data_IF_654410576404
#
_entry.id   IF_654410576404
#
_cell.length_a   1.000
_cell.length_b   1.000
_cell.length_c   1.000
_cell.angle_alpha   90.00
_cell.angle_beta   90.00
_cell.angle_gamma   90.00
#
_symmetry.space_group_name_H-M   'P 1'
#
loop_
_entity.id
_entity.type
_entity.pdbx_description
1 polymer ?
#
# COMPACT_ATOMS: atom_id res chain seq x y z
N UNK A 1 9.77 -27.94 -21.98
CA UNK A 1 9.74 -27.76 -20.79
C UNK A 1 11.33 -27.42 -20.21
N UNK A 2 11.23 -26.40 -19.12
CA UNK A 2 12.30 -25.45 -18.78
C UNK A 2 13.91 -26.79 -18.16
N UNK A 3 15.01 -26.67 -18.41
CA UNK A 3 16.20 -27.43 -18.15
C UNK A 3 15.39 -27.88 -16.28
N UNK A 4 15.07 -26.76 -15.82
CA UNK A 4 14.45 -26.95 -14.33
C UNK A 4 13.35 -27.31 -14.12
N UNK A 5 12.39 -28.03 -14.80
CA UNK A 5 10.94 -28.48 -14.55
C UNK A 5 11.10 -29.53 -13.51
N UNK A 6 12.12 -30.39 -13.31
CA UNK A 6 12.30 -31.71 -12.71
C UNK A 6 12.62 -31.55 -11.37
N UNK A 7 13.42 -30.25 -11.27
CA UNK A 7 13.90 -29.76 -10.12
C UNK A 7 12.79 -28.83 -9.34
N UNK A 8 11.58 -27.99 -9.92
CA UNK A 8 10.99 -27.59 -9.10
C UNK A 8 10.14 -28.11 -9.13
N UNK A 9 9.52 -29.47 -9.73
CA UNK A 9 8.89 -30.39 -9.35
C UNK A 9 8.65 -30.75 -7.98
N UNK A 10 9.82 -31.47 -7.77
CA UNK A 10 10.79 -31.97 -6.89
C UNK A 10 10.79 -31.29 -5.36
N UNK A 11 11.21 -29.99 -5.51
CA UNK A 11 11.18 -29.20 -4.32
C UNK A 11 9.83 -28.42 -3.79
N UNK A 12 8.50 -28.49 -4.76
CA UNK A 12 7.04 -28.02 -4.69
C UNK A 12 6.51 -28.61 -4.19
N UNK A 13 6.48 -30.05 -4.21
CA UNK A 13 5.53 -30.80 -4.25
C UNK A 13 4.81 -31.05 -2.75
N UNK A 14 5.79 -30.92 -1.81
CA UNK A 14 5.29 -30.82 -0.06
C UNK A 14 5.89 -29.43 0.23
N UNK A 15 4.67 -29.00 0.62
CA UNK A 15 4.68 -27.80 1.25
C UNK A 15 3.85 -27.34 2.75
N UNK A 16 4.90 -26.89 3.81
CA UNK A 16 4.42 -26.57 5.09
C UNK A 16 4.35 -25.02 5.32
N UNK A 17 2.90 -24.54 5.44
CA UNK A 17 2.28 -23.12 5.31
C UNK A 17 1.36 -23.23 6.12
N UNK A 18 1.70 -23.22 7.65
CA UNK A 18 0.54 -22.98 8.78
C UNK A 18 0.47 -21.49 9.17
N UNK A 19 -0.73 -21.02 9.37
CA UNK A 19 -1.21 -19.65 9.90
C UNK A 19 -2.72 -19.10 9.04
N UNK A 20 -3.21 -18.92 9.96
CA UNK A 20 -4.73 -18.14 9.39
C UNK A 20 -5.35 -16.73 9.60
N UNK A 21 -3.71 -15.75 9.31
CA UNK A 21 -4.44 -15.02 8.99
C UNK A 21 -4.73 -14.31 7.98
N UNK A 22 -5.42 -13.16 7.59
CA UNK A 22 -5.64 -12.55 5.67
C UNK A 22 -4.57 -13.03 4.95
N UNK A 23 -3.71 -12.40 5.37
CA UNK A 23 -1.95 -12.08 4.66
C UNK A 23 -1.58 -13.69 4.52
N UNK A 24 -1.73 -14.06 5.53
CA UNK A 24 -0.95 -15.96 4.96
C UNK A 24 -2.07 -16.54 4.24
N UNK A 25 -3.21 -16.57 4.48
CA UNK A 25 -4.39 -17.10 3.73
C UNK A 25 -4.11 -16.40 2.14
N UNK A 26 -3.91 -15.51 1.95
CA UNK A 26 -3.98 -14.82 0.89
C UNK A 26 -2.70 -15.32 -0.11
N UNK A 27 -1.82 -15.40 1.13
CA UNK A 27 -0.22 -15.68 0.26
C UNK A 27 0.01 -17.36 0.16
N UNK A 28 -0.81 -18.06 0.99
CA UNK A 28 -1.08 -19.47 0.83
C UNK A 28 -1.94 -19.90 -0.58
N UNK A 29 -2.85 -19.29 -0.58
CA UNK A 29 -3.70 -19.15 -2.57
C UNK A 29 -3.13 -18.72 -3.51
N UNK A 30 -2.01 -17.80 -3.24
CA UNK A 30 -1.18 -17.24 -4.39
C UNK A 30 0.04 -18.47 -4.69
N UNK A 31 0.25 -18.92 -3.45
CA UNK A 31 1.63 -20.39 -4.04
C UNK A 31 0.70 -21.62 -4.51
N UNK A 32 -0.36 -21.65 -4.23
CA UNK A 32 -1.15 -22.77 -4.54
C UNK A 32 -1.41 -22.56 -6.03
N UNK A 33 -2.24 -21.56 -6.49
CA UNK A 33 -2.76 -21.23 -7.59
C UNK A 33 -1.57 -20.88 -8.45
N UNK A 34 -0.11 -20.49 -8.43
CA UNK A 34 0.64 -20.51 -8.92
C UNK A 34 1.72 -21.62 -9.10
N UNK A 35 1.87 -22.42 -8.57
CA UNK A 35 2.27 -23.91 -8.34
C UNK A 35 1.52 -24.54 -9.25
N UNK A 36 0.60 -24.47 -9.14
CA UNK A 36 -0.55 -25.47 -9.48
C UNK A 36 -0.90 -24.72 -11.50
N UNK A 37 -0.43 -23.80 -11.47
CA UNK A 37 -0.73 -23.22 -12.88
C UNK A 37 1.12 -23.07 -13.88
N UNK A 38 2.00 -23.04 -12.89
CA UNK A 38 3.23 -22.93 -13.86
C UNK A 38 3.37 -24.16 -13.72
N UNK A 39 3.19 -25.02 -12.93
CA UNK A 39 4.31 -26.78 -12.80
C UNK A 39 3.38 -27.73 -13.22
N UNK A 40 1.64 -27.50 -12.97
CA UNK A 40 0.81 -29.10 -13.55
C UNK A 40 0.89 -29.53 -12.11
N UNK A 41 1.27 -29.28 -10.77
CA UNK A 41 1.61 -30.50 -9.75
C UNK A 41 0.39 -30.10 -8.58
N UNK A 42 -0.28 -31.09 -8.24
CA UNK A 42 -0.93 -31.15 -6.92
C UNK A 42 -0.13 -30.46 -5.79
N UNK A 43 -0.75 -29.47 -5.44
CA UNK A 43 -0.58 -28.75 -4.12
C UNK A 43 -0.63 -29.61 -3.42
N UNK A 44 0.10 -30.27 -2.18
CA UNK A 44 0.01 -30.60 -0.71
C UNK A 44 0.87 -30.35 0.16
N UNK A 45 -0.61 -29.69 0.98
CA UNK A 45 0.02 -29.12 2.33
C UNK A 45 0.18 -30.47 3.62
N UNK A 46 1.26 -30.35 4.02
CA UNK A 46 1.87 -31.33 5.00
C UNK A 46 2.42 -30.30 6.23
N UNK A 47 1.70 -31.56 7.36
CA UNK A 47 2.11 -30.93 9.16
C UNK A 47 3.61 -31.42 9.46
N UNK A 48 4.13 -32.54 8.57
CA UNK A 48 5.12 -32.96 9.24
C UNK A 48 6.30 -32.69 8.32
N UNK A 49 7.27 -32.81 9.35
CA UNK A 49 8.80 -32.05 8.22
C UNK A 49 9.34 -33.12 7.13
N UNK A 50 9.65 -33.37 5.77
CA UNK A 50 10.30 -33.91 5.08
C UNK A 50 11.16 -33.33 4.00
N UNK A 51 12.00 -34.22 3.43
CA UNK A 51 12.91 -33.80 2.63
C UNK A 51 12.55 -32.98 1.47
N UNK A 52 13.08 -32.50 1.05
CA UNK A 52 12.69 -31.58 -0.45
C UNK A 52 11.14 -30.88 -0.38
N UNK A 53 11.26 -30.39 1.18
CA UNK A 53 9.62 -29.46 1.27
C UNK A 53 9.99 -28.36 1.19
N UNK A 54 9.15 -27.59 0.90
CA UNK A 54 9.35 -26.03 0.82
C UNK A 54 7.84 -25.63 1.81
N UNK A 55 8.91 -24.44 2.71
CA UNK A 55 8.17 -24.09 4.24
C UNK A 55 8.50 -22.73 4.13
N UNK A 56 7.03 -22.10 4.33
CA UNK A 56 6.63 -20.88 4.51
C UNK A 56 6.36 -20.46 5.32
N UNK A 57 6.75 -18.92 6.40
CA UNK A 57 5.64 -18.82 7.29
C UNK A 57 6.80 -18.01 7.64
N UNK A 58 6.20 -17.55 9.46
CA UNK A 58 7.27 -16.68 10.08
C UNK A 58 7.64 -17.31 11.57
N UNK A 59 8.36 -16.80 12.40
CA UNK A 59 8.89 -17.63 13.64
C UNK A 59 7.58 -17.83 14.12
N UNK A 60 6.57 -16.96 13.95
CA UNK A 60 5.38 -17.64 14.97
C UNK A 60 4.53 -18.29 14.25
N UNK A 61 4.60 -18.20 12.94
CA UNK A 61 3.58 -18.96 12.48
C UNK A 61 4.62 -20.66 12.40
N UNK A 62 5.90 -20.98 12.42
CA UNK A 62 6.28 -21.82 12.07
C UNK A 62 7.82 -22.21 12.69
N UNK A 63 7.48 -22.22 14.35
CA UNK A 63 8.59 -22.26 15.40
C UNK A 63 9.72 -22.77 14.77
N UNK A 64 9.86 -24.16 14.39
CA UNK A 64 11.10 -24.52 13.41
C UNK A 64 12.31 -23.25 12.98
N UNK A 65 11.55 -22.26 12.92
CA UNK A 65 12.56 -21.16 12.34
C UNK A 65 13.49 -20.51 13.33
N UNK A 66 12.78 -20.20 14.80
CA UNK A 66 13.27 -19.77 15.45
C UNK A 66 14.50 -20.60 16.27
N UNK A 67 15.15 -21.63 16.24
CA UNK A 67 16.06 -22.88 16.23
C UNK A 67 17.29 -22.74 15.02
N UNK A 68 16.99 -21.78 14.16
CA UNK A 68 17.49 -21.93 12.92
C UNK A 68 18.53 -20.85 12.52
N UNK A 69 20.17 -20.62 12.39
CA UNK A 69 21.17 -19.69 12.18
C UNK A 69 21.07 -19.06 11.57
N UNK A 70 19.77 -18.76 10.56
CA UNK A 70 19.36 -17.50 9.69
C UNK A 70 18.00 -16.72 10.60
N UNK A 71 17.81 -17.33 11.94
CA UNK A 71 17.11 -16.57 13.00
C UNK A 71 17.79 -15.31 13.24
N UNK A 72 18.78 -14.64 13.14
CA UNK A 72 19.86 -13.38 13.20
C UNK A 72 19.28 -12.42 12.42
N UNK A 73 19.39 -13.11 11.04
CA UNK A 73 19.15 -12.14 9.47
C UNK A 73 17.44 -12.32 9.34
N UNK A 74 16.83 -13.00 10.26
CA UNK A 74 15.13 -12.22 9.97
C UNK A 74 14.93 -11.32 11.07
N UNK A 75 15.30 -11.42 11.93
CA UNK A 75 15.38 -10.30 13.13
C UNK A 75 15.95 -8.89 12.43
N UNK A 76 16.81 -8.70 11.31
CA UNK A 76 17.42 -7.83 10.61
C UNK A 76 16.73 -7.24 9.42
N UNK A 77 15.34 -8.10 9.02
CA UNK A 77 14.56 -7.84 8.20
C UNK A 77 13.55 -6.51 8.84
N UNK A 78 13.20 -5.22 7.37
CA UNK A 78 11.91 -4.83 7.81
C UNK A 78 10.89 -5.32 7.86
N UNK A 79 9.47 -4.71 8.29
CA UNK A 79 8.24 -5.58 8.02
C UNK A 79 7.53 -6.25 6.60
N UNK A 80 8.40 -5.75 5.76
CA UNK A 80 8.15 -6.06 4.46
C UNK A 80 8.97 -7.03 3.80
N UNK A 81 10.54 -7.07 4.65
CA UNK A 81 11.62 -7.76 3.82
C UNK A 81 11.15 -9.41 4.26
N UNK A 82 12.01 -10.12 3.18
CA UNK A 82 11.70 -11.36 3.58
C UNK A 82 13.08 -12.33 3.08
N UNK A 83 13.38 -13.42 3.21
CA UNK A 83 14.28 -14.31 3.25
C UNK A 83 14.13 -15.27 2.95
N UNK A 84 14.92 -15.86 1.15
CA UNK A 84 14.30 -17.37 0.52
C UNK A 84 15.69 -18.15 0.47
N UNK A 85 15.64 -18.94 1.16
CA UNK A 85 16.87 -19.93 1.50
C UNK A 85 16.50 -21.35 1.10
N UNK A 86 17.85 -21.88 0.56
CA UNK A 86 18.12 -23.47 1.00
C UNK A 86 18.67 -23.56 2.26
N UNK A 87 18.44 -24.73 3.18
CA UNK A 87 18.20 -24.65 4.60
C UNK A 87 18.32 -26.44 4.96
N UNK A 88 19.33 -26.63 5.60
CA UNK A 88 18.68 -27.98 6.32
C UNK A 88 18.15 -27.85 7.98
N UNK A 89 16.80 -28.51 7.97
CA UNK A 89 15.97 -28.36 9.41
C UNK A 89 15.81 -29.35 9.86
N UNK A 90 16.30 -30.11 11.03
CA UNK A 90 16.22 -31.57 11.82
C UNK A 90 16.64 -32.49 10.97
N UNK A 91 17.94 -32.05 10.19
CA UNK A 91 18.68 -33.04 8.59
C UNK A 91 18.12 -33.32 7.91
N UNK A 92 16.81 -32.63 7.52
CA UNK A 92 15.70 -32.44 6.45
C UNK A 92 16.27 -31.63 5.46
N UNK A 93 16.51 -31.35 4.07
CA UNK A 93 16.92 -30.65 2.91
C UNK A 93 15.63 -30.08 3.07
N UNK A 94 15.43 -28.31 2.86
CA UNK A 94 14.54 -27.63 2.81
C UNK A 94 14.61 -26.85 1.74
N UNK A 95 13.50 -26.01 1.38
CA UNK A 95 13.67 -24.47 0.69
C UNK A 95 12.68 -23.70 2.11
N UNK A 96 12.87 -22.84 2.67
CA UNK A 96 12.08 -21.78 3.00
C UNK A 96 12.02 -20.67 2.51
N UNK A 97 11.09 -20.18 2.84
CA UNK A 97 10.09 -18.71 2.07
C UNK A 97 9.80 -18.00 3.84
N UNK A 98 10.58 -16.61 4.75
CA UNK A 98 10.54 -16.73 5.33
C UNK A 98 10.63 -15.30 5.86
N UNK A 99 9.65 -14.83 7.08
CA UNK A 99 9.77 -13.74 7.08
C UNK A 99 9.45 -12.96 8.08
N UNK A 100 9.74 -11.52 8.58
CA UNK A 100 9.19 -11.04 10.52
C UNK A 100 7.81 -10.67 10.45
N UNK A 101 7.27 -10.54 9.19
CA UNK A 101 5.76 -10.45 9.00
C UNK A 101 5.61 -11.18 8.00
N UNK A 102 3.56 -11.47 8.02
CA UNK A 102 3.15 -11.84 7.58
C UNK A 102 3.02 -11.43 5.82
N UNK A 103 2.96 -9.77 5.87
CA UNK A 103 3.02 -9.43 4.35
C UNK A 103 4.70 -9.69 3.91
N UNK A 104 5.58 -9.42 4.85
CA UNK A 104 7.19 -10.48 4.14
C UNK A 104 6.55 -11.42 3.48
N UNK A 105 5.93 -12.46 4.22
CA UNK A 105 5.91 -13.80 3.80
C UNK A 105 5.19 -13.56 2.18
N UNK A 106 4.20 -13.13 2.15
CA UNK A 106 3.33 -12.60 0.98
C UNK A 106 4.44 -12.18 -0.59
N UNK A 107 5.09 -11.58 -0.07
CA UNK A 107 6.23 -10.65 -1.23
C UNK A 107 7.04 -12.11 -1.41
N UNK A 108 7.68 -12.44 -0.58
CA UNK A 108 8.44 -13.45 -0.51
C UNK A 108 7.65 -15.15 -1.41
N UNK A 109 6.66 -15.00 -1.40
CA UNK A 109 5.82 -16.35 -1.77
C UNK A 109 6.11 -15.68 -3.61
N UNK A 110 5.59 -14.20 -3.43
CA UNK A 110 5.60 -13.59 -5.10
C UNK A 110 6.97 -14.09 -5.86
N UNK A 111 7.80 -12.82 -5.01
CA UNK A 111 9.36 -13.33 -5.24
C UNK A 111 9.59 -14.85 -5.74
N UNK A 112 9.55 -16.30 -5.39
CA UNK A 112 9.79 -17.25 -5.23
C UNK A 112 8.83 -17.95 -6.44
N UNK A 113 7.61 -17.58 -6.71
CA UNK A 113 6.95 -17.82 -7.81
C UNK A 113 7.67 -17.38 -9.07
N UNK A 114 8.17 -15.94 -8.92
CA UNK A 114 8.40 -15.48 -10.30
C UNK A 114 9.99 -15.78 -10.49
N UNK A 115 10.95 -16.63 -9.94
CA UNK A 115 12.17 -17.17 -9.94
C UNK A 115 11.59 -18.29 -10.49
N UNK A 116 10.55 -18.86 -10.49
CA UNK A 116 10.41 -20.17 -11.61
C UNK A 116 9.78 -20.17 -12.75
N UNK A 117 9.10 -18.88 -12.58
CA UNK A 117 8.33 -17.89 -14.06
C UNK A 117 9.59 -17.52 -15.09
N UNK A 118 10.53 -17.45 -14.29
CA UNK A 118 11.76 -16.49 -15.05
C UNK A 118 12.69 -18.10 -15.55
N UNK A 119 12.67 -18.65 -15.13
CA UNK A 119 13.51 -20.08 -15.56
C UNK A 119 14.76 -20.05 -14.15
N UNK A 120 14.81 -19.66 -13.00
CA UNK A 120 16.07 -19.56 -12.40
C UNK A 120 16.45 -20.36 -11.43
N UNK A 121 17.80 -20.65 -11.26
CA UNK A 121 17.98 -22.16 -10.39
C UNK A 121 17.12 -21.95 -9.26
N UNK A 122 16.09 -23.07 -8.25
CA UNK A 122 15.82 -23.36 -6.99
C UNK A 122 17.55 -23.72 -6.26
N UNK A 123 18.22 -24.15 -6.89
CA UNK A 123 19.87 -24.78 -5.73
C UNK A 123 20.60 -23.37 -5.30
N UNK A 124 21.03 -23.44 -4.03
CA UNK A 124 21.79 -22.43 -3.44
C UNK A 124 21.21 -21.56 -3.20
N UNK A 125 19.57 -21.15 -2.68
CA UNK A 125 19.23 -19.98 -2.65
C UNK A 125 19.47 -19.57 -1.52
N UNK A 126 20.36 -18.37 -1.09
CA UNK A 126 20.10 -17.51 -0.42
C UNK A 126 20.05 -16.32 -0.51
N UNK A 127 18.36 -15.25 -1.06
CA UNK A 127 18.15 -14.35 -0.87
C UNK A 127 17.50 -13.73 0.23
N UNK A 128 18.10 -12.09 0.32
CA UNK A 128 17.63 -11.69 1.21
C UNK A 128 17.14 -9.98 0.88
N UNK A 129 15.43 -10.27 0.84
CA UNK A 129 15.65 -8.88 0.38
C UNK A 129 14.49 -8.14 1.47
N UNK A 130 15.05 -6.39 1.15
CA UNK A 130 14.36 -5.47 2.58
C UNK A 130 14.18 -4.38 1.36
N UNK A 131 12.79 -4.23 1.12
CA UNK A 131 12.53 -2.66 0.84
C UNK A 131 13.19 -1.43 0.84
N UNK A 132 13.69 -0.73 0.04
CA UNK A 132 14.60 0.35 0.27
C UNK A 132 13.60 1.84 0.54
N UNK A 133 12.58 1.65 0.30
CA UNK A 133 11.66 3.00 0.45
C UNK A 133 10.64 2.20 1.42
N UNK A 134 9.96 3.09 2.09
CA UNK A 134 8.46 2.64 2.72
C UNK A 134 7.37 2.99 1.76
N UNK A 135 6.93 4.26 1.18
CA UNK A 135 6.07 4.17 0.70
C UNK A 135 6.03 3.95 -0.85
N UNK A 136 5.74 3.27 -1.36
CA UNK A 136 5.01 2.62 -2.54
C UNK A 136 3.74 2.53 -3.13
N UNK A 137 3.32 4.01 -3.14
CA UNK A 137 2.14 4.35 -3.76
C UNK A 137 1.28 5.06 -5.02
N UNK A 138 0.51 4.00 -4.90
CA UNK A 138 0.10 4.55 -6.70
C UNK A 138 -1.36 5.71 -6.34
N UNK A 139 -1.02 6.80 -7.60
CA UNK A 139 -2.38 7.72 -7.79
C UNK A 139 -2.98 7.73 -9.08
N UNK A 140 -4.30 7.30 -8.16
CA UNK A 140 -5.44 7.10 -9.00
C UNK A 140 -5.76 8.92 -9.51
N UNK A 141 -6.31 8.68 -10.48
CA UNK A 141 -7.37 9.97 -11.01
C UNK A 141 -8.82 9.41 -11.29
N UNK A 142 -8.91 8.53 -10.35
CA UNK A 142 -10.67 8.48 -10.70
C UNK A 142 -11.35 9.13 -10.08
N UNK A 143 -12.70 9.67 -10.40
CA UNK A 143 -13.79 10.68 -10.09
C UNK A 143 -14.55 9.41 -9.69
N UNK A 144 -15.86 10.44 -8.46
CA UNK A 144 -16.83 9.52 -8.09
C UNK A 144 -17.53 9.21 -8.81
N UNK A 145 -17.55 9.85 -10.07
CA UNK A 145 -18.65 9.82 -11.04
C UNK A 145 -18.56 8.16 -12.06
N UNK A 146 -17.52 8.05 -11.88
CA UNK A 146 -16.50 6.56 -12.66
C UNK A 146 -15.62 7.20 -13.85
N UNK A 147 -15.51 8.29 -14.10
CA UNK A 147 -14.29 8.52 -15.30
C UNK A 147 -13.05 9.14 -14.76
N UNK A 148 -12.05 9.25 -15.56
CA UNK A 148 -10.77 9.29 -14.77
C UNK A 148 -10.46 10.60 -15.48
N UNK A 149 -9.36 11.09 -15.28
CA UNK A 149 -9.13 12.16 -15.08
C UNK A 149 -10.03 13.37 -14.98
N UNK A 150 -9.85 14.34 -16.38
CA UNK A 150 -10.80 15.09 -16.30
C UNK A 150 -12.40 14.17 -17.24
N UNK A 151 -12.16 13.20 -17.43
CA UNK A 151 -13.39 12.30 -18.36
C UNK A 151 -13.06 12.01 -19.23
N UNK A 152 -12.08 12.39 -19.67
CA UNK A 152 -11.31 11.70 -21.07
C UNK A 152 -10.41 10.45 -20.93
N UNK A 153 -10.25 10.10 -20.15
CA UNK A 153 -8.87 9.10 -19.70
C UNK A 153 -9.80 7.15 -19.57
N UNK A 154 -11.08 7.55 -19.83
CA UNK A 154 -11.70 6.45 -19.66
C UNK A 154 -12.43 6.46 -18.23
N UNK A 155 -13.13 4.69 -17.73
CA UNK A 155 -13.43 4.76 -16.58
C UNK A 155 -13.07 4.34 -15.47
N UNK A 156 -12.94 4.09 -14.58
CA UNK A 156 -13.28 3.93 -13.20
C UNK A 156 -12.41 2.55 -13.12
N UNK A 157 -11.42 1.85 -12.79
CA UNK A 157 -11.65 0.42 -12.14
C UNK A 157 -12.87 0.23 -10.99
N UNK A 158 -12.86 0.68 -9.77
CA UNK A 158 -13.80 1.23 -8.71
C UNK A 158 -15.28 1.49 -9.19
N UNK A 159 -16.04 0.88 -9.07
CA UNK A 159 -17.95 1.18 -9.16
C UNK A 159 -18.10 1.14 -7.84
N UNK A 160 -18.22 2.92 -7.51
CA UNK A 160 -18.79 3.25 -6.37
C UNK A 160 -20.41 3.25 -6.27
N UNK A 161 -21.42 2.96 -7.51
CA UNK A 161 -22.46 2.30 -6.71
C UNK A 161 -22.78 1.30 -6.31
N UNK A 162 -22.05 0.28 -6.36
CA UNK A 162 -21.84 -1.19 -6.14
C UNK A 162 -21.02 -1.25 -4.65
N UNK A 163 -20.02 -0.36 -4.40
CA UNK A 163 -19.71 -0.42 -3.18
C UNK A 163 -20.38 0.25 -1.90
N UNK A 164 -20.18 -0.57 -0.47
CA UNK A 164 -19.11 -1.69 -0.33
C UNK A 164 -19.93 -3.13 -0.44
N UNK A 165 -21.39 -3.12 -1.16
CA UNK A 165 -22.29 -4.40 -1.05
C UNK A 165 -21.54 -5.32 -1.83
N UNK A 166 -20.84 -5.00 -2.70
CA UNK A 166 -20.26 -5.76 -3.61
C UNK A 166 -19.01 -5.75 -4.14
N UNK A 167 -18.27 -6.83 -3.71
CA UNK A 167 -16.59 -6.14 -4.53
C UNK A 167 -16.40 -7.05 -5.59
N UNK A 168 -16.39 -6.65 -6.75
CA UNK A 168 -16.00 -6.95 -7.96
C UNK A 168 -14.04 -7.92 -8.10
N UNK A 169 -14.10 -8.61 -8.69
CA UNK A 169 -12.97 -9.55 -8.60
C UNK A 169 -11.91 -8.92 -9.02
N UNK A 170 -11.59 -7.81 -9.69
CA UNK A 170 -10.97 -7.13 -10.36
C UNK A 170 -10.18 -6.21 -9.49
N UNK A 171 -10.32 -5.97 -8.06
CA UNK A 171 -10.08 -5.68 -7.12
C UNK A 171 -9.60 -5.83 -5.90
N UNK A 172 -9.16 -7.81 -6.57
CA UNK A 172 -8.47 -8.57 -5.87
C UNK A 172 -7.64 -8.86 -6.75
N UNK A 173 -7.57 -8.70 -8.10
CA UNK A 173 -6.47 -8.95 -8.93
C UNK A 173 -5.78 -7.64 -8.94
N UNK A 174 -6.41 -6.39 -8.79
CA UNK A 174 -5.63 -5.00 -8.51
C UNK A 174 -4.35 -5.38 -7.57
N UNK A 175 -4.92 -5.91 -6.25
CA UNK A 175 -4.57 -6.36 -5.13
C UNK A 175 -2.99 -6.76 -5.24
N UNK A 176 -3.33 -8.14 -5.68
CA UNK A 176 -2.63 -9.19 -6.35
C UNK A 176 -1.24 -8.92 -7.39
N UNK A 177 -1.65 -7.94 -8.04
CA UNK A 177 -1.09 -7.16 -9.08
C UNK A 177 -0.01 -6.73 -8.59
N UNK A 178 -0.62 -5.68 -7.61
CA UNK A 178 0.46 -4.47 -7.16
C UNK A 178 1.07 -4.61 -5.82
N UNK A 179 0.82 -5.74 -4.86
CA UNK A 179 1.44 -6.46 -4.08
C UNK A 179 2.84 -7.58 -4.52
N UNK A 180 2.12 -8.00 -6.04
CA UNK A 180 3.63 -8.96 -6.40
C UNK A 180 4.93 -8.38 -7.18
N UNK A 181 4.24 -6.49 -7.42
CA UNK A 181 5.51 -5.40 -7.56
C UNK A 181 6.02 -4.95 -6.24
N UNK A 182 5.00 -4.85 -5.24
CA UNK A 182 5.45 -4.54 -3.85
C UNK A 182 4.72 -3.57 -3.56
N UNK A 183 4.03 -2.76 -4.36
CA UNK A 183 3.35 -1.49 -3.69
C UNK A 183 2.77 -2.15 -2.77
N UNK A 184 2.80 -0.98 -1.90
CA UNK A 184 1.72 -1.29 -0.31
C UNK A 184 0.96 0.09 -0.38
N UNK A 185 0.28 0.99 -0.83
CA UNK A 185 -0.53 1.48 -0.98
C UNK A 185 -1.08 2.12 -2.23
N UNK A 186 -2.18 2.45 -1.79
CA UNK A 186 -2.82 3.38 -3.43
C UNK A 186 -4.09 4.60 -3.11
N UNK A 187 -3.80 5.77 -3.57
CA UNK A 187 -4.85 6.57 -3.48
C UNK A 187 -6.52 6.27 -4.72
N UNK A 188 -7.57 6.27 -4.27
CA UNK A 188 -8.33 5.95 -4.59
C UNK A 188 -9.07 6.76 -5.76
N UNK A 189 -8.84 8.39 -5.70
CA UNK A 189 -9.62 9.24 -6.21
C UNK A 189 -8.42 10.53 -6.82
N UNK A 190 -9.36 10.64 -7.85
CA UNK A 190 -8.47 12.03 -8.72
C UNK A 190 -8.03 13.31 -7.69
N UNK A 191 -6.50 13.80 -7.68
CA UNK A 191 -5.73 15.04 -7.26
C UNK A 191 -6.96 16.29 -7.00
N UNK A 192 -7.89 16.31 -8.17
CA UNK A 192 -8.91 17.32 -8.56
C UNK A 192 -9.99 16.87 -7.60
N UNK A 193 -9.79 16.66 -6.14
CA UNK A 193 -11.08 15.77 -5.43
C UNK A 193 -12.12 16.95 -4.45
N UNK A 194 -13.11 16.22 -4.86
CA UNK A 194 -14.29 16.87 -4.39
C UNK A 194 -14.81 16.25 -2.64
N UNK A 195 -14.92 17.17 -1.76
CA UNK A 195 -15.26 17.25 -0.61
C UNK A 195 -16.21 15.96 0.03
N UNK A 196 -16.97 15.66 -1.07
CA UNK A 196 -18.32 14.74 -0.85
C UNK A 196 -17.52 13.07 -0.95
N UNK A 197 -15.84 13.28 -1.07
CA UNK A 197 -15.61 11.60 -0.94
C UNK A 197 -15.06 11.33 0.45
N UNK A 198 -15.41 12.64 1.62
CA UNK A 198 -14.91 12.45 2.96
C UNK A 198 -16.69 12.57 3.79
N UNK A 199 -17.27 12.57 3.09
CA UNK A 199 -19.10 12.21 3.80
C UNK A 199 -18.36 10.76 4.14
N UNK A 200 -19.37 10.42 5.63
CA UNK A 200 -19.52 8.85 5.83
C UNK A 200 -19.79 7.88 4.81
N UNK A 201 -21.02 8.40 3.63
CA UNK A 201 -21.16 7.30 2.72
C UNK A 201 -20.59 6.74 1.70
N UNK A 202 -19.52 8.13 1.60
CA UNK A 202 -18.29 7.28 0.47
C UNK A 202 -17.48 6.89 1.19
N UNK A 203 -16.90 7.28 2.63
CA UNK A 203 -15.98 6.77 3.29
C UNK A 203 -16.31 5.04 3.64
N UNK A 204 -17.41 4.97 4.00
CA UNK A 204 -18.30 3.50 3.60
C UNK A 204 -17.77 2.44 2.71
N UNK A 205 -18.00 3.02 1.21
CA UNK A 205 -17.79 2.42 0.25
C UNK A 205 -15.82 2.25 0.16
N UNK A 206 -14.90 3.72 0.14
CA UNK A 206 -14.42 3.47 0.40
C UNK A 206 -13.56 2.37 1.45
N UNK A 207 -13.61 1.96 2.66
CA UNK A 207 -13.62 0.86 3.58
C UNK A 207 -13.59 -0.95 2.57
N UNK A 208 -14.55 -0.70 1.83
CA UNK A 208 -14.96 -2.07 1.36
C UNK A 208 -13.67 -1.89 0.09
N UNK A 209 -13.21 -1.61 -0.58
CA UNK A 209 -11.69 -1.57 -1.05
C UNK A 209 -10.56 -1.88 0.11
N UNK A 210 -11.06 -0.98 1.52
CA UNK A 210 -9.86 -1.67 2.33
C UNK A 210 -9.53 -2.77 2.81
N UNK A 211 -10.60 -3.08 3.04
CA UNK A 211 -10.96 -4.75 3.11
C UNK A 211 -10.08 -5.39 1.98
N UNK A 212 -10.80 -5.00 0.98
CA UNK A 212 -10.01 -6.00 -0.22
C UNK A 212 -8.40 -6.13 -0.01
N UNK A 213 -8.04 -4.85 -0.10
CA UNK A 213 -6.77 -4.92 0.16
C UNK A 213 -5.41 -5.24 0.95
N UNK A 214 -6.48 -4.84 2.20
CA UNK A 214 -5.43 -5.30 3.24
C UNK A 214 -4.81 -6.48 3.55
N UNK A 215 -5.36 -7.54 3.07
CA UNK A 215 -4.70 -9.08 2.97
C UNK A 215 -3.24 -8.72 2.34
N UNK A 216 -3.22 -7.92 1.02
CA UNK A 216 -2.20 -7.88 0.17
C UNK A 216 -1.26 -6.45 0.62
N UNK A 217 -1.54 -6.37 2.14
CA UNK A 217 -0.64 -5.57 2.72
C UNK A 217 -0.96 -3.76 1.63
N UNK A 218 -1.54 -3.36 1.35
CA UNK A 218 -1.87 -2.27 0.90
C UNK A 218 -3.15 -1.33 1.09
N UNK A 219 -2.26 -0.42 1.51
CA UNK A 219 -3.25 1.08 2.26
C UNK A 219 -4.01 1.58 0.96
N UNK A 220 -5.01 2.09 2.14
CA UNK A 220 -5.82 2.72 0.83
C UNK A 220 -5.65 4.74 1.89
N UNK A 221 -5.48 5.69 0.59
CA UNK A 221 -5.40 6.55 1.08
C UNK A 221 -6.20 7.34 0.23
N UNK A 222 -6.84 8.68 1.00
CA UNK A 222 -7.89 9.73 0.12
C UNK A 222 -7.22 10.95 -0.80
N UNK A 223 -7.55 11.30 -1.74
CA UNK A 223 -7.44 12.71 -1.65
C UNK A 223 -8.71 13.51 -1.09
N UNK A 224 -7.93 14.54 -0.37
CA UNK A 224 -8.87 15.48 0.51
C UNK A 224 -8.54 16.79 -0.11
N UNK A 225 -9.82 16.93 0.18
CA UNK A 225 -10.60 18.36 -0.65
C UNK A 225 -9.89 19.59 0.36
N UNK A 226 -9.00 20.52 0.65
CA UNK A 226 -8.48 21.46 1.56
C UNK A 226 -10.10 22.40 2.00
N UNK A 227 -10.88 22.56 1.20
CA UNK A 227 -12.34 23.43 1.54
C UNK A 227 -13.09 22.27 2.17
N UNK A 228 -12.99 21.31 2.63
CA UNK A 228 -13.54 19.85 3.25
C UNK A 228 -14.77 20.72 4.40
N UNK A 229 -14.05 21.96 5.03
CA UNK A 229 -14.70 21.92 6.45
C UNK A 229 -15.86 22.69 6.00
N UNK A 230 -15.87 23.77 4.94
CA UNK A 230 -17.05 24.71 4.57
C UNK A 230 -17.60 23.85 3.66
N UNK A 231 -17.35 23.29 3.11
CA UNK A 231 -18.51 22.35 1.85
C UNK A 231 -19.07 21.20 2.49
N UNK A 232 -18.58 20.65 3.42
CA UNK A 232 -19.61 19.44 4.03
C UNK A 232 -19.40 18.95 5.58
N UNK A 233 -18.26 20.06 6.47
CA UNK A 233 -18.52 20.31 7.55
C UNK A 233 -19.53 21.51 8.73
N UNK A 234 -20.12 22.36 7.24
CA UNK A 234 -20.80 23.44 7.82
C UNK A 234 -20.02 24.44 8.60
N UNK A 235 -18.36 24.63 8.19
CA UNK A 235 -17.96 26.00 8.48
C UNK A 235 -17.87 27.13 7.82
N UNK A 236 -17.67 28.21 8.27
CA UNK A 236 -17.27 29.29 7.21
C UNK A 236 -16.47 29.46 6.97
N UNK A 237 -15.59 28.90 7.22
CA UNK A 237 -14.20 28.87 7.23
C UNK A 237 -13.16 27.50 6.55
N UNK A 238 -12.17 27.36 6.18
CA UNK A 238 -11.17 25.98 6.10
C UNK A 238 -9.50 26.70 6.80
N UNK A 239 -9.79 27.93 7.12
CA UNK A 239 -8.20 28.60 7.55
C UNK A 239 -7.91 27.47 8.79
N UNK A 240 -6.38 27.04 8.27
CA UNK A 240 -5.70 26.17 8.86
C UNK A 240 -5.20 26.37 10.64
N UNK A 241 -5.72 28.07 10.47
CA UNK A 241 -5.38 28.28 12.17
C UNK A 241 -6.49 28.53 12.70
N UNK A 242 -7.72 28.36 12.39
CA UNK A 242 -8.88 28.29 12.98
C UNK A 242 -9.01 27.23 14.06
N UNK A 243 -9.17 26.87 15.34
CA UNK A 243 -9.20 26.05 16.02
C UNK A 243 -10.31 25.13 15.37
N UNK A 244 -11.88 25.93 15.03
CA UNK A 244 -12.67 24.68 14.85
C UNK A 244 -12.91 23.66 13.34
N UNK A 245 -11.89 24.52 12.67
CA UNK A 245 -11.53 23.38 11.47
C UNK A 245 -10.17 22.82 11.77
N UNK A 246 -9.69 22.61 13.13
CA UNK A 246 -8.67 21.97 13.33
C UNK A 246 -8.80 20.91 13.90
N UNK A 247 -9.91 21.25 14.88
CA UNK A 247 -11.13 20.24 14.99
C UNK A 247 -12.36 19.09 14.50
N UNK A 248 -12.77 20.11 13.15
CA UNK A 248 -13.36 19.06 12.39
C UNK A 248 -12.34 18.46 11.89
N UNK A 249 -11.43 18.57 11.27
CA UNK A 249 -10.23 17.28 10.68
C UNK A 249 -9.86 16.24 11.53
N UNK A 250 -9.85 16.45 12.87
CA UNK A 250 -9.30 15.35 14.02
C UNK A 250 -10.09 14.52 14.21
N UNK A 251 -11.37 15.39 13.93
CA UNK A 251 -12.97 13.99 14.21
C UNK A 251 -13.70 13.64 12.74
N UNK A 252 -12.93 14.35 11.94
CA UNK A 252 -13.09 13.65 10.00
C UNK A 252 -11.81 12.89 10.42
N UNK A 253 -11.07 12.34 10.86
CA UNK A 253 -9.76 11.32 10.69
C UNK A 253 -10.10 10.64 11.71
N UNK A 254 -10.64 10.62 12.80
CA UNK A 254 -11.22 9.71 14.00
C UNK A 254 -12.40 8.96 13.34
N UNK A 255 -13.48 9.33 12.66
CA UNK A 255 -14.46 8.78 11.51
C UNK A 255 -13.60 7.82 10.38
N UNK A 256 -12.30 8.48 9.85
CA UNK A 256 -12.03 7.82 8.82
C UNK A 256 -11.06 6.22 9.62
N UNK A 257 -10.49 6.27 10.29
CA UNK A 257 -9.99 5.18 11.28
C UNK A 257 -10.88 4.32 11.82
N UNK A 258 -12.54 4.77 12.67
CA UNK A 258 -13.21 4.01 12.79
C UNK A 258 -13.67 2.91 11.37
N UNK A 259 -13.50 3.44 10.75
CA UNK A 259 -14.13 2.43 9.31
C UNK A 259 -13.04 1.92 8.29
N UNK A 260 -11.62 3.03 8.59
CA UNK A 260 -10.50 2.02 7.72
C UNK A 260 -9.51 1.92 9.01
N UNK A 261 -9.65 0.79 9.51
CA UNK A 261 -8.15 1.23 10.81
C UNK A 261 -6.96 1.10 10.46
N UNK A 262 -6.84 0.52 9.48
CA UNK A 262 -5.15 0.69 8.34
C UNK A 262 -5.09 1.87 7.47
N UNK A 263 -5.65 2.70 7.27
CA UNK A 263 -6.08 4.10 6.48
C UNK A 263 -4.44 4.36 6.03
N UNK A 264 -3.81 5.03 5.58
CA UNK A 264 -2.29 5.79 5.30
C UNK A 264 -2.42 6.76 5.36
N UNK A 265 -3.35 7.40 4.99
CA UNK A 265 -3.52 8.96 5.53
C UNK A 265 -4.00 10.23 3.69
N UNK A 266 -3.92 11.05 4.12
CA UNK A 266 -4.55 11.74 2.70
C UNK A 266 -3.45 12.51 1.74
N UNK A 267 -3.72 12.36 0.36
CA UNK A 267 -3.32 13.26 -0.93
C UNK A 267 -3.72 14.66 -0.75
N UNK A 268 -3.14 15.46 -0.68
CA UNK A 268 -3.89 17.11 -1.13
C UNK A 268 -2.87 17.80 -2.08
N UNK A 269 -4.14 18.28 -3.51
CA UNK A 269 -3.39 19.28 -4.07
C UNK A 269 -4.16 20.71 -3.37
N UNK A 270 -3.18 21.90 -3.33
CA UNK A 270 -3.74 22.81 -2.38
C UNK A 270 -3.13 24.26 -3.48
N UNK A 271 -4.22 25.37 -3.38
CA UNK A 271 -3.70 26.37 -4.38
C UNK A 271 -3.21 26.24 -5.69
N UNK A 272 -3.72 25.34 -6.44
CA UNK A 272 -3.09 24.91 -7.99
C UNK A 272 -4.43 24.27 -9.02
N UNK A 273 -4.49 25.07 -9.80
CA UNK A 273 -5.61 24.78 -10.52
C UNK A 273 -7.29 24.49 -10.33
N UNK A 274 -7.34 26.17 -9.63
CA UNK A 274 -9.10 26.20 -8.92
C UNK A 274 -9.42 25.64 -8.02
N UNK A 275 -8.07 24.68 -6.90
CA UNK A 275 -8.20 23.72 -5.59
C UNK A 275 -7.88 24.80 -4.72
N UNK A 276 -8.76 24.85 -3.60
CA UNK A 276 -8.33 25.82 -2.88
C UNK A 276 -7.51 25.46 -2.00
N UNK A 277 -6.71 26.47 -0.95
CA UNK A 277 -5.90 25.88 -0.30
C UNK A 277 -5.07 26.97 1.01
N UNK A 278 -4.65 26.57 1.65
CA UNK A 278 -3.86 27.74 3.13
C UNK A 278 -3.53 29.23 2.67
N UNK A 279 -3.13 29.26 1.37
CA UNK A 279 -2.61 30.77 0.97
C UNK A 279 -3.80 31.76 0.45
N UNK A 280 -5.32 31.03 0.37
CA UNK A 280 -6.63 31.59 0.32
C UNK A 280 -7.04 32.43 2.11
N UNK A 281 -6.07 31.78 2.80
CA UNK A 281 -6.23 32.51 4.51
C UNK A 281 -5.03 33.22 5.01
N UNK A 282 -4.19 33.86 4.02
CA UNK A 282 -3.07 34.06 4.22
C UNK A 282 -1.88 33.15 5.05
N UNK A 283 -2.11 32.01 4.85
CA UNK A 283 -1.25 30.96 5.60
C UNK A 283 -0.11 30.10 4.78
N UNK A 284 0.78 29.47 4.98
CA UNK A 284 1.88 28.80 4.13
C UNK A 284 1.21 27.52 3.47
N UNK A 285 1.94 26.86 2.58
CA UNK A 285 1.45 25.15 1.87
C UNK A 285 1.68 24.74 3.69
N UNK A 286 2.93 24.94 4.86
CA UNK A 286 3.41 23.87 5.49
C UNK A 286 2.44 24.54 6.74
N UNK A 287 1.48 25.34 6.73
CA UNK A 287 0.46 25.40 7.99
C UNK A 287 -0.36 24.15 7.55
N UNK A 288 -1.02 24.30 6.44
CA UNK A 288 -2.06 24.13 5.80
C UNK A 288 -1.48 22.12 5.84
N UNK A 289 -0.42 22.09 5.33
CA UNK A 289 0.25 20.26 5.34
C UNK A 289 0.06 20.29 6.68
N UNK A 290 0.48 20.70 7.68
CA UNK A 290 0.37 20.71 9.11
C UNK A 290 -0.12 20.09 9.97
N UNK A 291 -1.47 20.82 9.36
CA UNK A 291 -2.91 21.00 10.32
C UNK A 291 -3.41 19.47 9.90
N UNK A 292 -3.49 18.93 8.87
CA UNK A 292 -3.64 17.62 8.62
C UNK A 292 -2.88 16.45 9.02
N UNK A 293 -1.45 16.84 9.24
CA UNK A 293 -0.51 15.78 9.39
C UNK A 293 -0.58 15.48 11.30
N UNK A 294 -1.02 16.76 12.16
CA UNK A 294 -1.74 16.44 13.11
C UNK A 294 -2.35 15.80 13.59
N UNK A 295 -3.50 16.11 12.55
CA UNK A 295 -4.97 15.02 12.92
C UNK A 295 -4.51 13.88 12.64
N UNK A 296 -3.70 13.39 11.34
CA UNK A 296 -3.11 11.87 11.67
C UNK A 296 -1.95 11.20 12.26
N UNK A 297 -1.63 12.12 12.78
CA UNK A 297 -0.27 11.95 13.76
C UNK A 297 -0.93 10.55 14.72
N UNK A 298 -1.64 10.95 15.58
CA UNK A 298 -2.23 9.58 16.41
C UNK A 298 -2.20 8.19 15.84
N UNK A 299 -2.73 7.71 14.60
CA UNK A 299 -3.10 6.76 13.98
C UNK A 299 -1.82 6.52 12.78
N UNK A 300 -0.61 6.93 13.13
CA UNK A 300 0.86 6.99 12.29
C UNK A 300 0.01 6.98 10.66
N UNK A 301 -0.37 7.69 10.75
CA UNK A 301 -1.20 8.48 8.95
C UNK A 301 0.02 9.31 8.54
N UNK A 302 0.15 9.80 7.27
CA UNK A 302 0.79 10.93 6.45
C UNK A 302 -0.13 11.17 5.60
N UNK A 303 0.75 12.76 5.40
CA UNK A 303 0.42 13.62 4.12
C UNK A 303 1.31 13.66 2.85
N UNK A 304 0.83 13.22 1.66
CA UNK A 304 1.41 13.91 0.82
C UNK A 304 0.95 14.65 0.34
N UNK A 305 1.46 15.99 0.25
CA UNK A 305 1.33 17.50 -0.20
C UNK A 305 1.90 17.48 -1.43
N UNK A 306 1.06 17.85 -2.35
CA UNK A 306 1.86 18.05 -3.92
C UNK A 306 2.27 19.52 -4.08
N UNK A 307 3.53 19.35 -4.33
CA UNK A 307 4.50 20.69 -5.28
C UNK A 307 3.85 21.33 -6.12
N UNK A 308 3.27 21.57 -6.52
CA UNK A 308 2.61 21.18 -7.91
C UNK A 308 1.75 22.71 -8.28
N UNK A 309 2.34 24.11 -8.19
CA UNK A 309 1.88 25.53 -8.65
C UNK A 309 1.61 25.41 -9.63
N UNK A 310 0.42 25.72 -10.43
CA UNK A 310 -0.33 26.27 -11.86
C UNK A 310 -0.86 27.54 -11.15
N UNK A 311 -0.31 28.60 -11.28
CA UNK A 311 -1.30 29.93 -11.62
C UNK A 311 -1.18 30.37 -13.06
N UNK A 312 -2.09 31.27 -12.89
CA UNK A 312 -3.10 31.81 -14.66
C UNK A 312 -2.18 32.76 -14.93
N UNK A 313 -0.60 32.90 -14.57
CA UNK A 313 0.29 34.01 -14.98
C UNK A 313 1.42 33.24 -16.39
N UNK A 314 0.63 33.43 -17.68
CA UNK A 314 1.29 32.50 -18.78
C UNK A 314 2.90 32.85 -19.18
N UNK A 315 3.74 33.57 -18.56
CA UNK A 315 5.31 33.87 -18.57
C UNK A 315 5.69 33.42 -17.41
N UNK A 316 5.34 32.14 -16.29
CA UNK A 316 6.42 31.67 -15.56
C UNK A 316 6.26 30.22 -15.49
N UNK A 317 7.26 29.47 -15.74
CA UNK A 317 8.31 28.29 -15.84
C UNK A 317 7.17 27.92 -14.73
N UNK A 318 6.37 26.69 -14.91
CA UNK A 318 5.92 25.94 -13.49
C UNK A 318 6.54 24.93 -12.88
N UNK A 319 7.97 24.72 -12.84
CA UNK A 319 8.98 23.58 -12.58
C UNK A 319 9.69 25.27 -11.48
N UNK A 320 9.98 26.22 -11.77
CA UNK A 320 10.52 27.29 -11.24
C UNK A 320 9.46 28.06 -10.09
N UNK A 321 8.23 27.50 -10.54
CA UNK A 321 6.93 28.65 -9.74
C UNK A 321 7.10 27.68 -8.67
N UNK A 322 6.87 25.86 -8.71
CA UNK A 322 6.88 25.23 -7.74
C UNK A 322 7.97 25.26 -6.82
N UNK A 323 9.47 25.48 -7.48
CA UNK A 323 10.30 25.41 -6.41
C UNK A 323 10.60 26.49 -5.77
N UNK A 324 10.39 27.80 -6.51
CA UNK A 324 10.38 29.21 -5.58
C UNK A 324 9.28 29.08 -4.58
N UNK A 325 8.41 28.52 -4.62
CA UNK A 325 7.00 28.38 -3.71
C UNK A 325 7.36 27.83 -2.33
N UNK A 326 7.95 26.67 -2.86
CA UNK A 326 8.35 25.26 -1.56
C UNK A 326 9.53 25.51 -1.22
N UNK A 327 10.41 26.12 -1.67
CA UNK A 327 12.06 26.18 -1.28
C UNK A 327 12.27 26.95 -0.12
N UNK A 328 11.28 28.50 0.29
CA UNK A 328 11.59 28.79 1.75
C UNK A 328 10.67 27.94 2.86
N UNK A 329 10.10 27.00 2.41
CA UNK A 329 9.52 26.45 3.16
C UNK A 329 10.15 24.89 3.96
N UNK A 330 11.67 24.95 3.38
CA UNK A 330 12.20 23.93 3.83
C UNK A 330 12.87 23.26 5.48
N UNK A 331 12.43 22.51 5.67
CA UNK A 331 12.18 22.26 7.32
C UNK A 331 11.03 22.98 7.81
N UNK A 332 10.40 23.68 7.66
CA UNK A 332 8.72 23.83 7.90
C UNK A 332 7.72 23.01 8.20
N UNK A 333 7.46 21.46 6.76
CA UNK A 333 6.84 20.18 7.13
C UNK A 333 7.07 19.67 8.52
N UNK A 334 6.06 19.67 9.20
CA UNK A 334 6.00 17.96 10.02
C UNK A 334 6.48 16.64 9.45
N UNK A 335 7.16 15.90 10.35
CA UNK A 335 7.62 14.97 9.99
C UNK A 335 6.78 13.56 9.08
N UNK A 336 5.72 13.72 9.28
CA UNK A 336 5.08 13.02 8.44
C UNK A 336 4.03 13.56 7.45
N UNK A 337 4.46 14.77 7.17
CA UNK A 337 4.80 15.34 5.96
C UNK A 337 5.24 14.80 4.49
N UNK A 338 4.91 14.33 3.55
CA UNK A 338 5.70 14.02 1.84
C UNK A 338 5.31 15.69 1.17
N UNK A 339 6.24 15.91 0.57
CA UNK A 339 6.38 17.02 -0.41
C UNK A 339 6.46 16.15 -1.67
N UNK A 340 5.46 16.32 -2.36
CA UNK A 340 5.54 15.59 -4.04
C UNK A 340 5.59 16.44 -4.87
N UNK A 341 6.42 16.66 -5.27
CA UNK A 341 6.92 17.29 -6.98
C UNK A 341 6.35 16.34 -7.83
N UNK A 342 5.80 17.04 -8.88
CA UNK A 342 5.75 16.17 -10.19
C UNK A 342 7.14 16.72 -11.51
N UNK A 343 6.96 15.38 -11.71
CA UNK A 343 8.09 15.43 -12.52
C UNK A 343 7.53 15.73 -13.91
#
# INVERSE_FOLDING_TARGET
KGEFYTSYCLKNRKVMFPGETESLIAAKKELQAGLSGLLNIPYTEEETLEDNMLIVGTPQSVPLFKEQAFHAEINGLSDEGYLILNCTIKGKKTTAIVARTDIGVLYGVFHYLRLIQTNQSLDKLHIKENPKLKYRVLNHWDNLNGTVERGYAGYSIWNWERLPSYKEQRYTDYARANASIGINGTVLNNVNAQAKSLRTDWLVKASGLADVFRPYGIKVYLTAKFSAPKEIGGLNTADPKDPQVRKWWKDKVEEIYSLIPDFGGFLVKANSEGQPGPQDYGCSHADGANMLAEALKPYGGIVFWRAFVYQNERHVDRVINGYNEFKPLDGEFAENVFVQPKN
#
